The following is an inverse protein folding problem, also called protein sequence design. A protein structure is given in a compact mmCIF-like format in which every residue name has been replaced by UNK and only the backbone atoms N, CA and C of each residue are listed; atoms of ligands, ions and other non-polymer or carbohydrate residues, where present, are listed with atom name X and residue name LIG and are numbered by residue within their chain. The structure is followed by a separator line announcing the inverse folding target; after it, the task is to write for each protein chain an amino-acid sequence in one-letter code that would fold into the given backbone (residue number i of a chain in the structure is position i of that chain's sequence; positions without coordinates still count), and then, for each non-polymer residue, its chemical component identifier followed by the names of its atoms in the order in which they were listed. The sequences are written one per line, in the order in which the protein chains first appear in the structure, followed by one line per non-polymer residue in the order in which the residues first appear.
data_IF_226295647103
#
_entry.id   IF_226295647103
#
_cell.length_a   1.000
_cell.length_b   1.000
_cell.length_c   1.000
_cell.angle_alpha   90.00
_cell.angle_beta   90.00
_cell.angle_gamma   90.00
#
_symmetry.space_group_name_H-M   'P 1'
#
loop_
_entity.id
_entity.type
_entity.pdbx_description
1 polymer ?
#
# COMPACT_ATOMS: atom_id res chain seq x y z
N UNK A 1 0.86 -0.38 10.92
CA UNK A 1 1.10 0.23 10.25
C UNK A 1 0.40 1.15 9.72
N UNK A 2 0.99 2.35 9.05
CA UNK A 2 -0.38 3.84 8.35
C UNK A 2 -0.53 3.32 6.81
N UNK A 3 -1.20 4.05 6.43
CA UNK A 3 -1.69 3.58 5.47
C UNK A 3 -0.58 4.26 4.00
N UNK A 4 0.33 5.24 4.42
CA UNK A 4 1.29 5.33 3.43
C UNK A 4 2.11 5.69 3.76
N UNK A 5 3.09 5.93 3.62
CA UNK A 5 4.71 7.01 3.52
C UNK A 5 5.41 7.75 2.16
N UNK A 6 6.35 8.29 2.39
CA UNK A 6 6.70 9.25 1.53
C UNK A 6 8.17 8.15 0.51
N UNK A 7 8.33 7.85 -0.36
CA UNK A 7 8.89 7.54 -1.11
C UNK A 7 10.10 8.07 -2.30
N UNK A 8 11.95 8.02 -1.52
CA UNK A 8 12.79 8.41 -2.42
C UNK A 8 14.00 7.35 -2.01
N UNK A 9 14.98 8.24 -2.14
CA UNK A 9 16.38 7.48 -1.69
C UNK A 9 16.24 6.47 -0.37
N UNK A 10 15.23 6.31 -0.22
CA UNK A 10 15.14 4.98 0.91
C UNK A 10 13.85 4.39 1.03
N UNK A 11 13.71 3.51 1.09
CA UNK A 11 12.24 2.61 1.22
C UNK A 11 11.01 3.57 1.83
N UNK A 12 11.78 3.86 2.97
CA UNK A 12 10.60 4.67 4.30
C UNK A 12 11.57 6.48 4.17
N UNK A 13 11.71 7.22 3.19
CA UNK A 13 12.05 8.35 2.83
C UNK A 13 11.47 8.89 3.94
N UNK A 14 12.29 10.02 4.51
CA UNK A 14 12.03 11.50 5.60
C UNK A 14 10.81 11.67 4.86
N UNK A 15 10.11 12.64 5.89
CA UNK A 15 8.85 13.40 5.84
C UNK A 15 8.16 13.36 7.10
N UNK A 16 7.92 14.24 7.11
CA UNK A 16 6.85 14.89 9.04
C UNK A 16 5.17 14.43 9.05
N UNK A 17 5.22 12.65 7.74
CA UNK A 17 3.61 12.68 7.58
C UNK A 17 3.04 11.68 9.12
N UNK A 18 4.38 11.58 9.89
CA UNK A 18 3.73 10.53 10.96
C UNK A 18 3.57 11.38 12.60
N UNK A 19 3.97 12.77 12.29
CA UNK A 19 3.78 13.60 13.31
C UNK A 19 2.54 14.51 12.95
N UNK A 20 2.47 14.99 11.70
CA UNK A 20 1.41 15.82 11.69
C UNK A 20 1.03 15.52 9.88
N UNK A 21 -0.07 14.57 9.38
CA UNK A 21 -0.66 14.02 8.44
C UNK A 21 -1.57 15.65 7.58
N UNK A 22 -1.31 16.54 7.87
CA UNK A 22 -1.89 17.66 7.28
C UNK A 22 -1.00 17.77 5.97
N UNK A 23 0.10 17.50 5.72
CA UNK A 23 1.30 17.86 5.36
C UNK A 23 0.33 17.66 4.07
N UNK A 24 -0.19 19.00 2.73
CA UNK A 24 -0.45 18.90 1.53
C UNK A 24 0.66 17.98 0.48
N UNK A 25 -0.05 17.43 -0.03
CA UNK A 25 0.85 16.44 -1.56
C UNK A 25 0.76 17.59 -2.65
N UNK A 26 2.12 17.41 -2.57
CA UNK A 26 2.66 18.77 -4.22
C UNK A 26 2.90 17.37 -5.36
N UNK A 27 3.11 18.26 -6.56
CA UNK A 27 3.29 17.83 -7.40
C UNK A 27 4.78 17.25 -7.85
N UNK A 28 5.33 16.08 -8.03
CA UNK A 28 6.04 15.16 -7.82
C UNK A 28 6.84 14.70 -6.92
N UNK A 29 5.78 14.18 -5.80
CA UNK A 29 5.79 13.74 -4.13
C UNK A 29 5.55 12.50 -5.16
N UNK A 30 6.18 11.06 -4.82
CA UNK A 30 5.81 10.15 -4.94
C UNK A 30 5.10 8.95 -3.20
N UNK A 31 4.15 8.83 -3.44
CA UNK A 31 4.09 8.43 -2.05
C UNK A 31 3.63 6.32 -1.97
N UNK A 32 3.52 5.90 -1.24
CA UNK A 32 2.88 5.01 -1.42
C UNK A 32 1.66 4.51 -0.48
N UNK A 33 0.32 3.85 -1.01
CA UNK A 33 -0.69 3.85 -0.58
C UNK A 33 -0.51 2.40 -0.05
N UNK A 34 -1.13 1.53 0.91
CA UNK A 34 -0.90 0.25 1.02
C UNK A 34 -1.82 -0.40 2.44
N UNK A 35 -2.68 -0.27 1.53
CA UNK A 35 -3.82 -0.79 3.22
C UNK A 35 -4.17 -1.89 3.73
N UNK A 36 -4.39 -2.45 4.88
CA UNK A 36 -4.17 -4.15 5.01
C UNK A 36 -4.96 -4.11 5.84
N UNK A 37 -5.22 -5.97 5.55
CA UNK A 37 -5.64 -6.31 6.74
C UNK A 37 -5.07 -7.40 7.33
N UNK A 38 -5.08 -7.45 8.70
CA UNK A 38 -4.14 -8.65 9.45
C UNK A 38 -5.11 -9.10 10.63
N UNK A 39 -5.10 -10.38 10.54
CA UNK A 39 -6.10 -11.18 11.47
C UNK A 39 -5.29 -12.09 12.23
N UNK A 40 -5.37 -11.18 13.95
CA UNK A 40 -4.77 -12.35 14.60
C UNK A 40 -5.05 -13.51 15.17
N UNK A 41 -4.75 -14.62 15.83
CA UNK A 41 -4.61 -15.66 16.01
C UNK A 41 -5.68 -15.75 17.04
N UNK A 42 -5.92 -14.47 17.86
CA UNK A 42 -6.89 -14.36 18.83
C UNK A 42 -8.51 -13.75 18.24
N UNK A 43 -8.22 -13.05 16.90
CA UNK A 43 -9.28 -12.36 16.63
C UNK A 43 -11.13 -13.66 16.63
N UNK A 44 -11.99 -12.95 16.36
CA UNK A 44 -13.13 -13.58 16.73
C UNK A 44 -13.49 -14.12 15.40
N UNK A 45 -13.10 -14.87 14.70
CA UNK A 45 -13.19 -14.94 13.44
C UNK A 45 -13.02 -16.76 12.77
N UNK A 46 -13.76 -17.37 12.27
CA UNK A 46 -13.33 -18.51 11.71
C UNK A 46 -11.75 -18.73 11.86
N UNK A 47 -11.63 -20.30 11.88
CA UNK A 47 -10.14 -20.67 12.72
C UNK A 47 -9.28 -20.74 11.14
N UNK A 48 -10.00 -20.66 10.18
CA UNK A 48 -9.11 -20.63 8.93
C UNK A 48 -8.56 -19.16 8.75
N UNK A 49 -9.50 -18.00 8.92
CA UNK A 49 -8.78 -16.98 8.53
C UNK A 49 -7.78 -16.54 10.02
N UNK A 50 -7.57 -16.68 10.83
CA UNK A 50 -6.36 -16.87 11.34
C UNK A 50 -4.93 -16.62 11.49
N UNK A 51 -4.66 -15.76 11.46
CA UNK A 51 -3.01 -15.54 11.10
C UNK A 51 -2.78 -14.90 9.94
N UNK A 52 -3.74 -14.71 9.78
CA UNK A 52 -3.56 -13.94 7.88
C UNK A 52 -3.33 -12.63 7.59
N UNK A 53 -2.65 -12.17 7.25
CA UNK A 53 -2.39 -10.94 6.53
C UNK A 53 -2.20 -10.29 4.42
N UNK A 54 -2.75 -9.74 5.07
CA UNK A 54 -2.77 -8.83 3.29
C UNK A 54 -3.10 -7.52 3.27
N UNK A 55 -1.57 -7.44 2.66
CA UNK A 55 -1.08 -5.49 2.13
C UNK A 55 -1.57 -5.60 0.62
N UNK A 56 -1.95 -4.91 0.27
CA UNK A 56 -1.87 -4.33 -1.58
C UNK A 56 -1.43 -2.94 -1.35
N UNK A 57 0.10 -2.73 -2.00
CA UNK A 57 0.38 -1.52 -2.17
C UNK A 57 0.28 -1.17 -3.35
N UNK A 58 0.48 0.23 -3.75
CA UNK A 58 0.98 0.92 -4.91
C UNK A 58 1.88 2.17 -4.55
N UNK A 59 2.53 2.86 -5.51
CA UNK A 59 3.43 3.68 -5.39
C UNK A 59 2.88 4.58 -6.94
N UNK A 60 2.16 6.11 -5.81
CA UNK A 60 1.79 7.41 -7.06
C UNK A 60 2.58 8.24 -7.08
N UNK A 61 2.82 8.50 -8.04
CA UNK A 61 3.59 10.10 -8.61
C UNK A 61 2.48 10.98 -8.34
N UNK A 62 2.22 12.12 -7.63
CA UNK A 62 1.45 13.14 -7.35
C UNK A 62 2.12 14.08 -9.26
N UNK A 63 0.78 14.08 -9.99
CA UNK A 63 0.95 15.43 -11.11
C UNK A 63 -0.32 16.11 -10.83
N UNK A 64 0.04 17.12 -11.30
CA UNK A 64 -1.39 18.41 -11.73
C UNK A 64 -2.68 18.08 -11.64
N UNK A 65 -2.79 16.92 -12.49
CA UNK A 65 -4.31 16.77 -12.73
C UNK A 65 -4.94 15.72 -11.72
N UNK A 66 -3.80 15.16 -11.00
CA UNK A 66 -4.60 13.77 -9.70
C UNK A 66 -3.08 13.05 -9.85
N UNK A 67 -2.67 11.85 -9.95
CA UNK A 67 -1.70 10.99 -9.66
C UNK A 67 -1.82 9.96 -11.07
N UNK A 68 -0.11 9.44 -10.49
CA UNK A 68 0.03 8.70 -11.58
C UNK A 68 0.26 7.29 -11.06
N UNK A 69 -0.38 6.38 -11.34
CA UNK A 69 -0.27 5.00 -9.96
C UNK A 69 0.99 3.89 -10.97
N UNK A 70 2.51 4.43 -10.72
CA UNK A 70 3.17 3.47 -11.02
C UNK A 70 3.86 2.21 -11.00
N UNK A 71 3.07 1.39 -10.05
CA UNK A 71 3.03 -0.28 -10.11
C UNK A 71 1.61 -0.59 -10.52
N UNK A 72 1.03 -0.11 -10.92
CA UNK A 72 -0.61 -0.29 -12.08
C UNK A 72 -0.10 -1.99 -12.62
N UNK A 73 1.01 -2.21 -13.62
CA UNK A 73 1.24 -3.79 -13.75
C UNK A 73 1.12 -4.62 -13.11
N UNK A 74 1.56 -4.42 -11.57
CA UNK A 74 1.68 -5.34 -10.87
C UNK A 74 0.66 -6.19 -10.04
N UNK A 75 0.41 -7.13 -10.47
CA UNK A 75 -0.91 -7.98 -10.46
C UNK A 75 -1.62 -7.55 -8.72
N UNK A 76 -2.83 -7.08 -8.80
CA UNK A 76 -3.44 -6.95 -7.11
C UNK A 76 -4.58 -7.91 -7.33
N UNK A 77 -5.43 -8.26 -8.04
CA UNK A 77 -6.36 -8.56 -8.49
C UNK A 77 -6.55 -10.05 -7.96
N UNK A 78 -7.55 -10.86 -7.48
CA UNK A 78 -7.08 -12.28 -6.90
C UNK A 78 -7.01 -12.97 -8.05
N UNK A 79 -7.95 -12.79 -9.33
CA UNK A 79 -7.81 -13.88 -10.60
C UNK A 79 -6.27 -13.72 -11.22
N UNK A 80 -5.62 -12.30 -11.45
CA UNK A 80 -4.66 -12.15 -11.55
C UNK A 80 -3.37 -13.24 -11.22
N UNK A 81 -3.24 -12.83 -9.81
CA UNK A 81 -2.56 -13.56 -9.26
C UNK A 81 -2.90 -15.01 -8.97
N UNK A 82 -3.67 -15.88 -8.44
CA UNK A 82 -3.80 -16.94 -9.09
C UNK A 82 -3.69 -17.28 -10.35
N UNK A 83 -3.82 -16.82 -11.33
CA UNK A 83 -3.41 -17.14 -12.50
C UNK A 83 -1.84 -17.23 -12.58
N UNK A 84 -1.57 -16.12 -12.57
CA UNK A 84 0.28 -16.09 -12.29
C UNK A 84 1.33 -17.20 -11.45
N UNK A 85 0.39 -17.58 -10.49
CA UNK A 85 0.92 -18.73 -9.68
C UNK A 85 0.44 -20.21 -10.23
N UNK A 86 -0.23 -20.41 -11.26
CA UNK A 86 -0.43 -21.33 -11.55
C UNK A 86 0.45 -21.92 -12.88
N UNK A 87 0.75 -23.07 -12.91
CA UNK A 87 2.18 -23.34 -13.54
C UNK A 87 1.74 -24.39 -15.07
#
# INVERSE_FOLDING_TARGET
HGLGHWLGLDVHDVGRYDDDRSRKLEVGMIITVEPGIYISEEADVPAQYKGIGVRIEDNLLMTEYGNKNLTAAAPKEIDDIENLMKN
#
